data_IF_169472051826
#
_entry.id   IF_169472051826
#
_cell.length_a   1.000
_cell.length_b   1.000
_cell.length_c   1.000
_cell.angle_alpha   90.00
_cell.angle_beta   90.00
_cell.angle_gamma   90.00
#
_symmetry.space_group_name_H-M   'P 1'
#
loop_
_entity.id
_entity.type
_entity.pdbx_description
1 polymer ?
#
# COMPACT_ATOMS: atom_id res chain seq x y z
N UNK A 1 33.35 -23.76 -60.74
CA UNK A 1 33.12 -23.36 -58.93
C UNK A 1 32.89 -21.95 -58.87
N UNK A 2 31.88 -21.02 -58.81
CA UNK A 2 32.08 -19.49 -58.33
C UNK A 2 32.04 -19.52 -57.03
N UNK A 3 32.99 -18.95 -56.48
CA UNK A 3 33.34 -18.25 -55.09
C UNK A 3 32.49 -17.14 -55.06
N UNK A 4 31.66 -17.61 -53.84
CA UNK A 4 30.44 -16.25 -53.37
C UNK A 4 31.42 -15.42 -52.31
N UNK A 5 31.90 -13.97 -53.02
CA UNK A 5 32.50 -13.34 -51.60
C UNK A 5 31.16 -13.43 -50.65
N UNK A 6 32.15 -13.96 -49.68
CA UNK A 6 31.25 -13.40 -47.87
C UNK A 6 31.78 -11.94 -47.47
N UNK A 7 30.78 -11.15 -48.08
CA UNK A 7 31.64 -9.60 -47.42
C UNK A 7 31.25 -9.57 -46.03
N UNK A 8 32.26 -9.98 -45.51
CA UNK A 8 32.02 -9.77 -43.41
C UNK A 8 31.69 -8.21 -43.10
N UNK A 9 31.44 -8.58 -41.77
CA UNK A 9 31.16 -6.94 -41.25
C UNK A 9 33.10 -6.45 -40.94
N UNK A 10 33.01 -5.42 -40.81
CA UNK A 10 34.33 -4.67 -40.42
C UNK A 10 33.97 -4.11 -39.21
N UNK A 11 34.71 -3.76 -38.97
CA UNK A 11 35.25 -3.46 -37.08
C UNK A 11 34.32 -1.58 -36.62
N UNK A 12 34.80 -1.40 -37.76
CA UNK A 12 33.98 0.37 -38.23
C UNK A 12 32.47 -0.08 -37.90
N UNK A 13 32.05 -0.62 -38.47
CA UNK A 13 30.40 -0.82 -38.92
C UNK A 13 29.95 -1.33 -37.68
N UNK A 14 30.43 -2.45 -36.91
CA UNK A 14 29.84 -2.58 -35.80
C UNK A 14 30.35 -1.67 -34.63
N UNK A 15 31.47 -1.00 -34.45
CA UNK A 15 32.07 0.18 -33.53
C UNK A 15 30.37 1.41 -33.53
N UNK A 16 30.33 1.57 -34.40
CA UNK A 16 28.96 3.18 -34.78
C UNK A 16 28.27 2.04 -34.27
N UNK A 17 27.55 1.01 -34.61
CA UNK A 17 26.33 0.44 -33.73
C UNK A 17 25.83 0.69 -32.47
N UNK A 18 27.12 -0.63 -31.94
CA UNK A 18 27.61 0.31 -30.48
C UNK A 18 27.45 1.72 -29.58
N UNK A 19 28.33 2.48 -30.59
CA UNK A 19 28.13 3.97 -29.87
C UNK A 19 26.42 4.32 -30.27
N UNK A 20 25.34 4.03 -31.38
CA UNK A 20 24.20 4.70 -31.38
C UNK A 20 23.37 3.53 -30.43
N UNK A 21 23.58 2.28 -30.12
CA UNK A 21 23.19 1.67 -28.87
C UNK A 21 23.43 2.20 -27.89
N UNK A 22 24.60 3.02 -27.00
CA UNK A 22 25.02 3.48 -26.19
C UNK A 22 23.87 4.78 -25.91
N UNK A 23 24.27 5.43 -26.53
CA UNK A 23 23.21 6.79 -26.30
C UNK A 23 21.58 6.57 -26.64
N UNK A 24 21.05 5.24 -27.10
CA UNK A 24 20.00 5.39 -27.11
C UNK A 24 19.36 4.50 -25.63
N UNK A 25 20.38 4.08 -25.10
CA UNK A 25 20.31 3.35 -23.53
C UNK A 25 20.25 4.12 -22.54
N UNK A 26 21.45 5.25 -22.66
CA UNK A 26 21.60 6.49 -21.77
C UNK A 26 20.54 7.00 -21.81
N UNK A 27 19.66 7.63 -22.90
CA UNK A 27 18.52 8.39 -22.92
C UNK A 27 17.26 7.69 -21.97
N UNK A 28 17.42 6.21 -22.39
CA UNK A 28 16.04 5.36 -22.08
C UNK A 28 16.01 4.60 -20.94
N UNK A 29 16.78 5.22 -19.80
CA UNK A 29 16.62 3.96 -18.43
C UNK A 29 16.27 5.08 -17.88
N UNK A 30 16.82 6.38 -17.91
CA UNK A 30 16.25 6.98 -16.57
C UNK A 30 14.60 7.67 -17.22
N UNK A 31 14.10 7.46 -18.52
CA UNK A 31 12.46 7.98 -18.35
C UNK A 31 11.71 6.43 -18.09
N UNK A 32 12.23 5.35 -18.43
CA UNK A 32 11.92 4.12 -18.17
C UNK A 32 11.95 4.28 -16.72
N UNK A 33 12.65 4.01 -15.91
CA UNK A 33 12.55 4.10 -14.54
C UNK A 33 11.75 5.08 -13.93
N UNK A 34 11.68 6.32 -14.18
CA UNK A 34 10.36 7.05 -14.56
C UNK A 34 8.84 6.50 -14.56
N UNK A 35 8.74 5.79 -15.26
CA UNK A 35 7.54 5.46 -15.56
C UNK A 35 7.16 3.82 -15.03
N UNK A 36 8.03 3.40 -14.57
CA UNK A 36 8.25 2.23 -14.26
C UNK A 36 7.89 2.77 -12.62
N UNK A 37 8.59 3.36 -11.86
CA UNK A 37 7.69 4.35 -10.23
C UNK A 37 6.21 4.31 -10.69
N UNK A 38 6.08 5.57 -11.62
CA UNK A 38 4.54 5.91 -11.95
C UNK A 38 3.86 4.68 -11.80
N UNK A 39 3.93 3.98 -12.70
CA UNK A 39 3.08 2.11 -12.43
C UNK A 39 2.86 1.77 -11.30
N UNK A 40 4.16 1.58 -10.13
CA UNK A 40 4.27 0.89 -8.78
C UNK A 40 3.35 1.72 -8.07
N UNK A 41 3.16 3.09 -7.95
CA UNK A 41 2.72 4.11 -7.38
C UNK A 41 0.67 3.85 -7.52
N UNK A 42 0.51 3.86 -9.13
CA UNK A 42 -0.68 3.42 -9.45
C UNK A 42 -1.34 2.07 -9.05
N UNK A 43 -0.37 0.84 -8.72
CA UNK A 43 -0.69 -0.35 -8.69
C UNK A 43 -1.09 0.00 -6.96
N UNK A 44 -0.14 -0.11 -5.96
CA UNK A 44 -0.32 0.54 -4.70
C UNK A 44 -1.45 1.33 -4.17
N UNK A 45 -1.87 2.77 -4.98
CA UNK A 45 -3.33 3.36 -4.85
C UNK A 45 -4.12 2.41 -4.83
N UNK A 46 -4.39 1.96 -6.32
CA UNK A 46 -5.49 0.55 -6.81
C UNK A 46 -5.43 0.08 -5.32
N UNK A 47 -4.59 -0.82 -5.28
CA UNK A 47 -5.09 -1.80 -3.73
C UNK A 47 -5.48 -1.36 -2.82
N UNK A 48 -4.91 0.04 -2.43
CA UNK A 48 -5.35 1.03 -1.45
C UNK A 48 -7.10 0.98 -1.50
N UNK A 49 -7.61 2.00 -2.77
CA UNK A 49 -8.80 1.70 -3.23
C UNK A 49 -9.97 0.62 -2.86
N UNK A 50 -9.25 -0.86 -3.25
CA UNK A 50 -9.48 -1.92 -3.45
C UNK A 50 -10.14 -2.71 -1.83
N UNK A 51 -9.15 -2.10 -0.76
CA UNK A 51 -8.94 -2.47 0.50
C UNK A 51 -9.99 -1.63 1.24
N UNK A 52 -10.18 -0.43 0.99
CA UNK A 52 -10.81 0.43 1.37
C UNK A 52 -12.25 0.41 1.02
N UNK A 53 -12.49 0.26 -0.23
CA UNK A 53 -14.22 -0.37 -0.55
C UNK A 53 -14.31 -1.91 -0.50
N UNK A 54 -14.17 -3.04 -0.08
CA UNK A 54 -13.94 -4.15 0.66
C UNK A 54 -14.35 -3.67 2.31
N UNK A 55 -13.09 -3.15 3.00
CA UNK A 55 -13.89 -2.66 4.50
C UNK A 55 -15.41 -2.16 4.02
N UNK A 56 -15.57 -0.95 3.48
CA UNK A 56 -16.64 0.09 3.51
C UNK A 56 -17.93 -0.81 3.53
N UNK A 57 -17.77 -1.79 2.05
CA UNK A 57 -18.77 -2.54 2.28
C UNK A 57 -19.07 -3.99 2.87
N UNK A 58 -17.97 -4.46 3.42
CA UNK A 58 -18.35 -5.90 4.71
C UNK A 58 -19.26 -4.85 6.00
N UNK A 59 -18.72 -3.46 5.88
CA UNK A 59 -19.68 -2.77 6.96
C UNK A 59 -20.91 -2.69 6.60
N UNK A 60 -21.00 -1.92 5.45
CA UNK A 60 -22.75 -2.06 4.87
C UNK A 60 -23.41 -2.99 4.65
N UNK A 61 -23.03 -3.86 4.37
CA UNK A 61 -23.22 -5.59 4.12
C UNK A 61 -23.52 -5.91 6.27
N UNK A 62 -23.23 -5.25 6.95
CA UNK A 62 -23.46 -5.69 8.44
C UNK A 62 -22.40 -6.62 8.97
N UNK A 63 -21.64 -7.07 8.19
CA UNK A 63 -20.53 -8.11 8.69
C UNK A 63 -19.20 -7.51 9.44
N UNK A 64 -19.58 -6.15 9.48
CA UNK A 64 -18.75 -5.75 10.89
C UNK A 64 -19.45 -5.22 11.55
N UNK A 65 -19.29 -5.50 13.40
CA UNK A 65 -19.85 -4.52 14.35
C UNK A 65 -19.12 -3.46 14.89
N UNK A 66 -19.01 -2.28 14.55
CA UNK A 66 -17.98 -1.26 15.08
C UNK A 66 -18.15 -0.95 16.26
N UNK A 67 -17.93 -0.57 17.95
CA UNK A 67 -18.75 0.06 18.37
C UNK A 67 -18.35 1.97 17.88
N UNK A 68 -19.05 2.61 18.19
CA UNK A 68 -18.97 3.97 18.17
C UNK A 68 -18.04 4.80 18.58
N UNK A 69 -18.04 4.21 20.20
CA UNK A 69 -16.38 4.60 20.77
C UNK A 69 -15.85 2.64 21.62
N UNK A 70 -14.64 3.04 21.53
CA UNK A 70 -13.75 1.97 22.03
C UNK A 70 -13.49 2.10 23.36
N UNK A 71 -13.58 0.59 24.28
CA UNK A 71 -13.98 0.48 25.21
C UNK A 71 -12.70 0.95 25.80
N UNK A 72 -12.31 1.96 26.78
CA UNK A 72 -11.68 1.92 27.47
C UNK A 72 -11.12 3.40 26.56
N UNK A 73 -11.53 3.52 25.38
CA UNK A 73 -10.91 5.22 24.94
C UNK A 73 -11.75 5.89 24.50
N UNK A 74 -12.76 6.74 25.12
CA UNK A 74 -13.87 6.78 24.95
C UNK A 74 -13.84 8.29 24.22
N UNK A 75 -12.62 9.00 24.23
CA UNK A 75 -12.03 10.12 23.00
C UNK A 75 -11.47 10.07 21.54
N UNK A 76 -11.14 8.72 21.54
CA UNK A 76 -10.71 7.73 20.20
C UNK A 76 -11.30 7.04 18.88
N UNK A 77 -11.31 7.31 18.17
CA UNK A 77 -11.71 6.15 17.34
C UNK A 77 -12.03 5.32 17.36
N UNK A 78 -12.68 4.31 16.71
CA UNK A 78 -12.90 3.01 16.80
C UNK A 78 -13.06 1.96 15.41
N UNK A 79 -12.37 1.52 15.24
CA UNK A 79 -12.82 0.89 13.93
C UNK A 79 -11.43 -0.48 13.17
N UNK A 80 -11.53 -0.93 12.15
CA UNK A 80 -10.62 -1.60 11.56
C UNK A 80 -9.29 -0.79 10.44
N UNK A 81 -8.36 -1.75 10.72
CA UNK A 81 -7.46 -1.04 9.98
C UNK A 81 -6.56 -1.99 8.73
N UNK A 82 -5.83 -1.64 7.96
CA UNK A 82 -4.93 -2.41 7.40
C UNK A 82 -3.84 -2.03 7.06
N UNK A 83 -2.58 -1.83 7.25
CA UNK A 83 -1.25 -1.50 7.03
C UNK A 83 -0.74 -2.25 6.39
N UNK A 84 -0.17 -1.76 4.99
CA UNK A 84 0.06 -2.41 4.18
C UNK A 84 1.92 -1.71 3.96
N UNK A 85 2.97 -2.98 4.05
CA UNK A 85 4.51 -2.35 3.98
C UNK A 85 4.95 -2.85 2.78
N UNK A 86 6.28 -2.37 2.26
CA UNK A 86 7.16 -2.63 0.83
C UNK A 86 7.67 -3.84 1.81
N UNK A 87 8.55 -3.85 3.09
CA UNK A 87 9.42 -5.06 4.01
C UNK A 87 8.56 -4.43 5.22
N UNK A 88 8.68 -5.59 5.83
CA UNK A 88 8.52 -5.95 7.69
C UNK A 88 9.52 -4.84 7.94
N UNK A 89 10.63 -4.08 7.37
CA UNK A 89 11.50 -3.49 7.50
C UNK A 89 11.36 -1.86 7.99
N UNK A 90 10.24 -1.63 6.86
CA UNK A 90 9.71 -0.02 6.88
C UNK A 90 8.70 0.25 7.18
N UNK A 91 8.02 -0.22 8.38
CA UNK A 91 6.81 -0.02 9.13
C UNK A 91 6.69 1.53 9.58
N UNK A 92 5.16 2.05 9.78
CA UNK A 92 5.23 2.95 10.55
C UNK A 92 5.71 2.98 11.82
N UNK A 93 5.74 3.47 12.81
CA UNK A 93 6.53 4.05 14.06
C UNK A 93 5.97 2.65 15.10
N UNK A 94 4.62 2.90 15.28
CA UNK A 94 3.64 1.71 15.95
C UNK A 94 3.61 0.59 15.82
N UNK A 95 4.17 -0.12 14.65
CA UNK A 95 4.11 -1.73 13.91
C UNK A 95 5.93 -2.26 14.19
N UNK A 96 5.52 -3.24 14.61
CA UNK A 96 6.99 -4.17 14.41
C UNK A 96 6.68 -5.16 13.30
N UNK A 97 7.93 -5.40 13.11
CA UNK A 97 7.88 -7.53 12.35
C UNK A 97 7.38 -7.84 12.73
N UNK A 98 7.00 -8.33 13.63
CA UNK A 98 6.82 -9.30 14.14
C UNK A 98 4.99 -9.82 14.88
N UNK A 99 4.87 -8.36 14.25
CA UNK A 99 3.24 -8.34 14.67
C UNK A 99 2.48 -8.64 13.47
N UNK A 100 3.38 -8.58 12.13
CA UNK A 100 3.21 -9.03 10.64
C UNK A 100 3.26 -10.33 10.67
N UNK A 101 4.27 -11.21 11.47
CA UNK A 101 3.91 -12.72 11.26
C UNK A 101 5.15 -12.69 9.81
N UNK A 102 5.95 -12.11 9.70
CA UNK A 102 6.13 -12.22 8.00
C UNK A 102 5.70 -11.87 7.08
N UNK A 103 4.12 -11.85 6.94
CA UNK A 103 3.97 -10.98 5.77
C UNK A 103 4.22 -9.42 6.03
N UNK A 104 3.71 -9.03 4.67
CA UNK A 104 3.73 -7.66 4.38
C UNK A 104 2.26 -6.68 4.91
N UNK A 105 1.25 -7.35 5.35
CA UNK A 105 -0.17 -6.65 5.53
C UNK A 105 -0.19 -7.73 7.14
N UNK A 106 -0.65 -6.33 7.84
CA UNK A 106 -1.29 -6.20 8.87
C UNK A 106 -2.99 -5.59 9.19
N UNK A 107 -3.81 -6.89 9.42
CA UNK A 107 -5.28 -6.37 9.35
C UNK A 107 -5.91 -6.45 10.98
N UNK A 108 -5.58 -5.44 11.01
CA UNK A 108 -5.70 -4.75 12.68
C UNK A 108 -7.56 -4.38 12.77
N UNK A 109 -7.89 -4.87 13.85
CA UNK A 109 -9.26 -4.14 14.63
C UNK A 109 -9.20 -3.52 15.98
N UNK A 110 -9.70 -2.60 16.78
CA UNK A 110 -9.48 -2.15 17.64
C UNK A 110 -10.32 -3.34 18.60
N UNK A 111 -10.08 -3.25 20.15
CA UNK A 111 -11.24 -4.36 21.21
C UNK A 111 -12.67 -4.03 21.10
N UNK A 112 -13.67 -4.73 21.20
CA UNK A 112 -14.80 -4.53 21.42
C UNK A 112 -15.43 -5.22 19.73
N UNK A 113 -14.45 -4.42 18.39
CA UNK A 113 -15.01 -4.45 17.06
C UNK A 113 -14.99 -6.23 16.85
N UNK A 114 -16.22 -6.50 16.15
CA UNK A 114 -16.13 -8.16 15.33
C UNK A 114 -16.96 -7.78 13.74
N UNK A 115 -15.67 -8.89 12.96
CA UNK A 115 -15.60 -8.87 11.93
C UNK A 115 -15.87 -10.21 11.69
N UNK A 116 -16.85 -10.60 10.40
CA UNK A 116 -17.36 -11.93 9.99
C UNK A 116 -17.35 -12.65 11.97
N UNK A 117 -18.11 -12.32 12.64
CA UNK A 117 -17.88 -13.06 13.67
C UNK A 117 -16.54 -13.34 14.52
N UNK A 118 -15.33 -12.81 13.83
CA UNK A 118 -13.94 -12.33 14.76
C UNK A 118 -14.18 -11.62 15.70
N UNK A 119 -14.38 -11.45 16.94
CA UNK A 119 -14.41 -9.99 17.89
C UNK A 119 -12.37 -10.06 18.28
N UNK A 120 -12.39 -8.38 18.34
CA UNK A 120 -11.04 -7.76 18.50
C UNK A 120 -10.78 -7.77 20.45
N UNK A 121 -10.44 -8.54 21.41
CA UNK A 121 -9.90 -8.26 22.40
C UNK A 121 -8.90 -7.24 22.57
N UNK A 122 -8.03 -6.63 22.28
CA UNK A 122 -7.18 -5.61 22.42
C UNK A 122 -7.34 -4.47 21.88
N UNK A 123 -6.94 -3.48 22.06
CA UNK A 123 -6.64 -1.90 21.25
C UNK A 123 -6.15 -2.48 20.16
N UNK A 124 -5.01 -3.44 19.64
CA UNK A 124 -4.57 -3.27 18.89
C UNK A 124 -4.26 -5.32 18.53
N UNK A 125 -5.46 -5.67 17.83
CA UNK A 125 -5.31 -7.14 17.83
C UNK A 125 -5.32 -7.43 16.28
N UNK A 126 -4.94 -8.44 15.64
CA UNK A 126 -4.74 -8.96 14.18
C UNK A 126 -6.42 -9.52 14.29
N UNK A 127 -7.15 -9.07 13.31
CA UNK A 127 -8.21 -9.88 13.10
C UNK A 127 -8.59 -10.62 12.00
N UNK A 128 -8.89 -11.88 12.34
CA UNK A 128 -8.75 -12.68 10.69
C UNK A 128 -9.96 -12.35 9.65
N UNK A 129 -11.42 -12.20 10.45
CA UNK A 129 -12.26 -11.60 9.40
C UNK A 129 -11.67 -10.13 8.90
N UNK A 130 -11.32 -9.78 9.57
CA UNK A 130 -10.66 -8.80 8.35
C UNK A 130 -9.77 -8.95 6.99
N UNK A 131 -8.97 -10.11 7.35
CA UNK A 131 -7.91 -10.62 6.38
C UNK A 131 -9.20 -11.86 5.25
N UNK A 132 -9.91 -11.81 5.86
CA UNK A 132 -10.94 -12.97 4.84
C UNK A 132 -11.84 -11.82 4.20
N UNK A 133 -11.98 -10.60 4.74
CA UNK A 133 -12.40 -10.00 3.84
C UNK A 133 -12.22 -9.34 2.86
N UNK A 134 -10.73 -9.10 2.73
CA UNK A 134 -9.50 -8.43 2.19
C UNK A 134 -9.67 -9.61 0.77
N UNK A 135 -9.67 -10.90 1.28
CA UNK A 135 -9.55 -12.40 -0.08
C UNK A 135 -10.52 -12.36 -0.62
N UNK A 136 -11.95 -12.44 0.15
CA UNK A 136 -13.39 -12.01 -0.77
C UNK A 136 -12.97 -10.84 -1.88
N UNK A 137 -12.71 -10.02 -1.65
CA UNK A 137 -12.40 -8.90 -2.36
C UNK A 137 -11.50 -9.35 -3.61
N UNK A 138 -10.70 -10.42 -3.65
CA UNK A 138 -9.74 -10.65 -4.47
C UNK A 138 -8.05 -10.19 -4.18
N UNK A 139 -8.03 -9.91 -3.22
CA UNK A 139 -6.48 -9.55 -2.40
C UNK A 139 -5.68 -10.86 -2.08
N UNK A 140 -4.69 -11.04 -2.49
CA UNK A 140 -3.82 -12.15 -2.03
C UNK A 140 -2.62 -11.48 -1.20
N UNK A 141 -3.65 -11.97 0.23
CA UNK A 141 -2.92 -11.22 1.69
C UNK A 141 -1.59 -11.65 1.97
N UNK A 142 -1.20 -12.94 1.22
CA UNK A 142 0.37 -13.44 1.27
C UNK A 142 1.19 -12.75 0.75
N UNK A 143 1.04 -12.11 -0.48
CA UNK A 143 1.97 -11.39 -1.38
C UNK A 143 1.67 -10.09 -1.58
N UNK A 144 0.71 -9.66 -1.05
CA UNK A 144 0.43 -8.14 -1.19
C UNK A 144 1.30 -7.31 -0.39
N UNK A 145 2.03 -6.56 -1.26
CA UNK A 145 3.10 -5.17 -0.68
C UNK A 145 3.31 -3.79 -1.10
N UNK A 146 3.76 -2.91 -0.42
CA UNK A 146 3.78 -1.69 -1.34
C UNK A 146 5.01 -2.40 -2.53
N UNK A 147 4.77 -1.68 -3.63
CA UNK A 147 5.91 -1.23 -4.74
C UNK A 147 6.72 -0.02 -5.03
N UNK A 148 5.81 0.68 -4.42
CA UNK A 148 6.54 2.16 -5.12
C UNK A 148 7.85 2.06 -4.18
N UNK A 149 9.18 2.96 -4.50
CA UNK A 149 10.29 2.89 -4.23
C UNK A 149 10.40 4.52 -3.56
N UNK A 150 11.37 4.42 -2.22
CA UNK A 150 11.49 5.54 -1.73
C UNK A 150 11.95 6.91 -1.86
N UNK A 151 10.95 7.34 -2.97
CA UNK A 151 11.19 8.37 -3.40
C UNK A 151 10.53 9.68 -2.61
N UNK A 152 11.11 10.34 -1.27
CA UNK A 152 10.45 11.00 -0.52
C UNK A 152 9.28 12.06 -0.87
N UNK A 153 9.54 12.27 -2.50
CA UNK A 153 8.48 13.43 -2.85
C UNK A 153 7.16 12.86 -3.07
N UNK A 154 6.98 11.97 -3.54
CA UNK A 154 5.71 11.05 -4.56
C UNK A 154 5.55 9.73 -4.14
N UNK A 155 6.45 8.44 -3.40
CA UNK A 155 6.18 7.03 -2.84
C UNK A 155 5.84 7.11 -1.23
N UNK A 156 5.99 6.11 -1.16
CA UNK A 156 5.66 5.79 0.26
C UNK A 156 5.93 4.31 0.64
N UNK A 157 6.85 4.09 1.47
CA UNK A 157 7.17 2.53 1.95
C UNK A 157 6.04 1.97 2.53
N UNK A 158 5.09 2.17 3.44
CA UNK A 158 3.77 1.95 3.63
C UNK A 158 2.61 3.02 3.42
N UNK A 159 1.25 1.99 3.32
CA UNK A 159 0.03 2.75 3.12
C UNK A 159 -0.63 2.23 4.64
N UNK A 160 -1.35 3.09 4.81
CA UNK A 160 -2.76 2.40 6.21
C UNK A 160 -3.68 2.62 5.87
N UNK A 161 -5.26 2.02 5.67
CA UNK A 161 -6.44 2.20 5.40
C UNK A 161 -7.13 2.07 6.61
N UNK A 162 -8.17 3.08 6.75
CA UNK A 162 -9.01 2.98 7.75
C UNK A 162 -10.36 3.16 8.12
N UNK A 163 -11.03 2.09 8.62
CA UNK A 163 -12.55 2.25 8.05
C UNK A 163 -13.41 2.22 9.83
N UNK A 164 -14.01 3.19 10.15
CA UNK A 164 -14.18 3.18 11.70
C UNK A 164 -15.08 4.39 11.77
N UNK A 165 -15.92 4.53 12.98
CA UNK A 165 -16.17 5.56 13.64
C UNK A 165 -14.92 6.64 14.88
N UNK A 166 -15.56 7.93 14.55
CA UNK A 166 -15.00 8.59 15.33
C UNK A 166 -15.82 9.89 15.70
N UNK A 167 -16.04 10.68 16.55
CA UNK A 167 -16.77 11.75 17.11
C UNK A 167 -18.01 10.88 16.99
N UNK A 168 -18.71 9.80 16.97
CA UNK A 168 -20.23 8.84 16.07
C UNK A 168 -20.15 9.22 14.98
N UNK A 169 -19.24 9.70 14.00
CA UNK A 169 -19.72 9.84 12.39
C UNK A 169 -18.73 8.63 11.75
N UNK A 170 -19.05 8.06 10.95
CA UNK A 170 -18.65 7.04 10.30
C UNK A 170 -17.30 7.82 9.52
N UNK A 171 -16.44 6.75 9.04
CA UNK A 171 -15.46 7.58 8.52
C UNK A 171 -14.48 6.57 7.66
N UNK A 172 -13.86 6.90 6.96
CA UNK A 172 -12.79 5.94 6.27
C UNK A 172 -11.52 7.11 5.32
N UNK A 173 -10.31 6.81 5.72
CA UNK A 173 -9.14 7.35 5.36
C UNK A 173 -8.04 6.61 4.93
N UNK A 174 -6.88 7.02 3.90
CA UNK A 174 -5.96 5.97 3.57
C UNK A 174 -4.87 6.94 3.84
N UNK A 175 -3.53 6.31 4.84
CA UNK A 175 -2.41 7.33 5.21
C UNK A 175 -1.58 6.83 3.78
N UNK A 176 -0.20 7.31 3.80
CA UNK A 176 1.00 6.51 3.50
C UNK A 176 2.02 7.77 3.72
N UNK A 177 2.69 7.39 4.37
CA UNK A 177 4.05 7.85 4.38
C UNK A 177 5.30 6.62 4.50
N UNK A 178 6.56 7.06 5.49
CA UNK A 178 8.26 6.54 5.54
C UNK A 178 7.90 5.69 6.51
N UNK A 179 9.58 5.09 6.78
CA UNK A 179 9.39 3.83 7.34
C UNK A 179 10.08 5.22 8.51
N UNK A 180 9.32 4.56 10.03
CA UNK A 180 9.01 5.26 11.09
C UNK A 180 8.65 6.12 11.44
N UNK A 181 7.45 6.96 10.26
CA UNK A 181 6.94 8.14 10.57
C UNK A 181 5.27 7.53 11.38
N UNK A 182 4.65 8.40 12.20
CA UNK A 182 3.80 7.91 12.92
C UNK A 182 2.59 7.58 11.35
N UNK A 183 1.57 6.63 11.71
CA UNK A 183 0.77 6.23 10.94
C UNK A 183 -0.39 7.24 10.32
N UNK A 184 -0.41 8.33 11.14
CA UNK A 184 -1.59 9.59 11.03
C UNK A 184 -2.94 8.97 11.52
N UNK A 185 -3.22 7.85 11.98
CA UNK A 185 -4.45 7.20 12.25
C UNK A 185 -4.77 7.07 13.74
N UNK A 186 -3.54 7.98 14.55
CA UNK A 186 -4.25 8.65 16.15
C UNK A 186 -4.72 9.83 16.08
N UNK A 187 -4.86 10.39 14.97
CA UNK A 187 -5.61 12.06 14.85
C UNK A 187 -6.31 12.30 13.62
N UNK A 188 -7.46 11.62 13.97
CA UNK A 188 -9.06 11.58 12.91
C UNK A 188 -8.37 12.94 12.24
N UNK A 189 -8.24 14.30 12.74
CA UNK A 189 -8.07 15.64 11.87
C UNK A 189 -6.85 15.34 11.16
N UNK A 190 -5.66 14.34 11.15
CA UNK A 190 -4.55 14.41 10.59
C UNK A 190 -4.57 15.08 8.76
N UNK A 191 -4.04 16.13 9.07
CA UNK A 191 -4.20 16.58 6.83
C UNK A 191 -3.34 15.53 5.87
N UNK A 192 -4.17 15.64 4.96
CA UNK A 192 -4.19 14.79 3.54
C UNK A 192 -2.76 14.54 3.35
N UNK A 193 -2.34 13.08 3.43
CA UNK A 193 -1.69 12.22 3.08
C UNK A 193 -1.38 12.34 1.87
N UNK A 194 0.20 11.81 1.52
CA UNK A 194 0.88 11.67 -0.10
C UNK A 194 0.04 11.26 -0.83
N UNK A 195 -0.69 10.01 -0.38
CA UNK A 195 -1.62 8.69 -1.49
C UNK A 195 -2.94 9.49 -1.39
N UNK A 196 -3.27 10.18 -0.30
CA UNK A 196 -4.62 10.99 -0.50
C UNK A 196 -4.77 11.99 -1.28
N UNK A 197 -3.53 12.80 -1.43
CA UNK A 197 -3.62 13.99 -2.36
C UNK A 197 -3.09 13.08 -4.14
N UNK A 198 -2.50 12.29 -3.78
CA UNK A 198 -2.83 11.46 -5.41
C UNK A 198 -4.18 10.65 -5.87
N UNK A 199 -4.70 10.07 -5.23
CA UNK A 199 -5.92 9.67 -5.13
C UNK A 199 -7.02 11.12 -5.40
N UNK A 200 -7.09 12.50 -4.97
CA UNK A 200 -7.75 13.08 -5.13
C UNK A 200 -8.46 13.78 -4.03
N UNK A 201 -8.32 13.11 -3.15
CA UNK A 201 -8.77 13.78 -1.43
C UNK A 201 -8.90 14.98 -1.54
N UNK A 202 -9.89 15.79 -1.29
CA UNK A 202 -9.56 17.45 -0.82
C UNK A 202 -9.56 17.38 0.47
N UNK A 203 -8.53 18.49 0.52
CA UNK A 203 -8.29 19.72 1.66
C UNK A 203 -9.78 19.45 2.60
#
# INVERSE_FOLDING_TARGET
MKYRSKNGFTLAELLIVVAIIAVLVAVSIPIFNGQLEKARRAVDMQNARIIKSALTNAYNEGRMDIPKKAVGQENSGCGVWVVICRSTSELPDAYTSDMLNEKSIYCGANSGVTVNGVKSNNWKSYNTGVEAVLKEAGLNCDTLKIKSRNDKEKGWDWIVIEVGFAKEQFYSRIYSGFKGDKSGMEVVEAGSSNIEKAIGGSN
#
